data_IF_286250076713
#
_entry.id   IF_286250076713
#
_cell.length_a   1.000
_cell.length_b   1.000
_cell.length_c   1.000
_cell.angle_alpha   90.00
_cell.angle_beta   90.00
_cell.angle_gamma   90.00
#
_symmetry.space_group_name_H-M   'P 1'
#
loop_
_entity.id
_entity.type
_entity.pdbx_description
1 polymer ?
#
# COMPACT_ATOMS: atom_id res chain seq x y z
N UNK A 1 5.86 4.51 14.66
CA UNK A 1 4.04 4.48 15.39
C UNK A 1 3.72 4.90 16.25
N UNK A 2 3.49 6.78 16.12
CA UNK A 2 3.21 7.42 17.21
C UNK A 2 2.46 7.74 16.24
N UNK A 3 2.31 7.85 15.11
CA UNK A 3 1.67 8.24 13.94
C UNK A 3 -0.17 8.63 13.83
N UNK A 4 -0.95 7.02 14.79
CA UNK A 4 -1.92 7.11 15.24
C UNK A 4 -2.28 7.55 15.97
N UNK A 5 -2.10 8.21 16.84
CA UNK A 5 -2.42 9.10 18.08
C UNK A 5 -3.17 10.28 17.78
N UNK A 6 -2.81 11.14 16.75
CA UNK A 6 -3.35 12.40 16.26
C UNK A 6 -3.88 12.27 15.14
N UNK A 7 -4.89 11.28 15.81
CA UNK A 7 -5.73 10.59 14.38
C UNK A 7 -6.78 11.67 14.09
N UNK A 8 -7.13 12.55 13.41
CA UNK A 8 -8.31 13.82 13.37
C UNK A 8 -8.42 13.57 11.86
N UNK A 9 -10.04 13.28 11.72
CA UNK A 9 -10.63 13.15 10.24
C UNK A 9 -11.28 14.75 9.99
N UNK A 10 -11.63 15.32 10.51
CA UNK A 10 -11.61 16.78 10.35
C UNK A 10 -10.70 17.65 9.95
N UNK A 11 -9.30 17.47 10.43
CA UNK A 11 -8.07 18.12 9.89
C UNK A 11 -6.89 17.33 8.97
N UNK A 12 -7.43 16.11 8.16
CA UNK A 12 -6.49 15.00 8.11
C UNK A 12 -5.38 15.28 7.61
N UNK A 13 -4.48 14.92 7.91
CA UNK A 13 -2.89 15.05 7.19
C UNK A 13 -2.24 13.55 6.63
N UNK A 14 -1.99 14.01 5.39
CA UNK A 14 -1.06 12.87 4.88
C UNK A 14 0.22 12.54 5.62
N UNK A 15 0.35 10.92 5.75
CA UNK A 15 1.67 10.64 6.55
C UNK A 15 2.10 9.42 5.67
N UNK A 16 3.37 9.63 5.65
CA UNK A 16 3.85 8.39 4.99
C UNK A 16 4.09 7.41 5.63
N UNK A 17 3.52 6.10 5.32
CA UNK A 17 3.48 4.87 6.14
C UNK A 17 4.65 3.79 6.04
N UNK A 18 4.83 3.84 5.07
CA UNK A 18 6.16 2.79 4.57
C UNK A 18 7.34 3.75 4.30
N UNK A 19 8.55 3.08 5.24
CA UNK A 19 9.98 3.80 4.97
C UNK A 19 10.92 3.04 5.48
N UNK A 20 12.18 3.43 4.67
CA UNK A 20 13.62 2.20 4.64
C UNK A 20 13.27 1.46 6.31
N UNK A 21 12.36 2.30 7.59
CA UNK A 21 12.72 1.97 8.70
C UNK A 21 11.28 1.46 9.98
N UNK A 22 10.09 1.51 8.29
CA UNK A 22 8.90 1.24 8.68
C UNK A 22 8.34 0.65 7.69
N UNK A 23 8.03 -0.84 7.65
CA UNK A 23 7.64 -1.82 7.22
C UNK A 23 6.61 -2.73 7.37
N UNK A 24 5.27 -3.21 6.96
CA UNK A 24 4.02 -3.56 7.20
C UNK A 24 3.62 -3.86 6.06
N UNK A 25 2.75 -4.84 6.18
CA UNK A 25 1.27 -5.10 5.56
C UNK A 25 1.93 -5.69 3.42
N UNK A 26 2.80 -6.40 3.86
CA UNK A 26 3.53 -6.63 1.90
C UNK A 26 3.48 -5.23 1.54
N UNK A 27 4.84 -4.36 2.11
CA UNK A 27 4.97 -3.48 1.10
C UNK A 27 5.75 -3.36 0.53
N UNK A 28 5.68 -2.80 -0.95
CA UNK A 28 6.43 -2.74 -2.03
C UNK A 28 8.10 -1.84 -2.09
N UNK A 29 8.95 -2.44 -2.50
CA UNK A 29 9.97 -1.47 -2.19
C UNK A 29 10.02 -0.10 -3.80
N UNK A 30 9.10 -0.73 -4.39
CA UNK A 30 9.08 0.70 -6.11
C UNK A 30 8.09 1.25 -5.36
N UNK A 31 7.51 1.57 -4.40
CA UNK A 31 6.09 2.35 -4.15
C UNK A 31 5.99 2.89 -2.28
N UNK A 32 5.76 4.63 -2.64
CA UNK A 32 5.60 5.20 -2.14
C UNK A 32 4.15 5.33 -1.48
N UNK A 33 4.05 5.34 -0.32
CA UNK A 33 2.52 5.10 0.82
C UNK A 33 2.07 6.25 1.62
N UNK A 34 1.04 6.98 1.38
CA UNK A 34 0.30 7.88 2.40
C UNK A 34 -0.66 6.93 2.98
N UNK A 35 -0.87 7.45 3.74
CA UNK A 35 -2.55 7.35 4.27
C UNK A 35 -2.89 8.33 5.75
N UNK A 36 -4.07 9.03 5.35
CA UNK A 36 -4.89 9.77 5.93
C UNK A 36 -6.22 9.42 6.29
N UNK A 37 -6.60 10.08 7.53
CA UNK A 37 -7.77 9.42 8.55
C UNK A 37 -8.82 10.37 7.74
N UNK A 38 -9.94 9.84 7.71
CA UNK A 38 -11.09 10.17 6.79
C UNK A 38 -12.51 9.68 7.75
N UNK A 39 -13.87 10.65 7.41
CA UNK A 39 -14.88 9.80 7.90
C UNK A 39 -16.12 9.94 7.17
N UNK A 40 -16.79 8.89 7.09
CA UNK A 40 -17.97 8.33 6.12
C UNK A 40 -18.93 9.60 5.46
N UNK A 41 -19.19 10.73 6.54
CA UNK A 41 -19.88 11.48 6.33
C UNK A 41 -19.78 13.19 6.14
N UNK A 42 -18.26 12.72 5.67
CA UNK A 42 -17.52 13.93 5.51
C UNK A 42 -17.08 13.81 4.03
N UNK A 43 -16.64 15.31 3.45
CA UNK A 43 -16.47 15.57 1.92
C UNK A 43 -14.77 15.99 2.03
N UNK A 44 -14.01 15.64 1.54
CA UNK A 44 -12.72 16.08 1.46
C UNK A 44 -12.31 16.35 0.09
N UNK A 45 -11.47 17.05 -0.40
CA UNK A 45 -10.84 17.27 -1.45
C UNK A 45 -8.90 17.05 -1.58
N UNK A 46 -8.54 16.20 -2.26
CA UNK A 46 -7.22 15.97 -2.58
C UNK A 46 -6.60 16.38 -3.65
N UNK A 47 -5.82 17.04 -3.82
CA UNK A 47 -4.69 17.59 -5.09
C UNK A 47 -3.71 16.56 -4.78
N UNK A 48 -2.62 16.92 -6.04
CA UNK A 48 -1.51 15.88 -6.30
C UNK A 48 -0.90 16.28 -7.31
N UNK A 49 0.39 15.62 -7.58
CA UNK A 49 0.90 15.45 -9.46
C UNK A 49 1.35 13.99 -8.99
N UNK A 50 1.11 13.58 -10.36
CA UNK A 50 1.34 12.42 -10.30
C UNK A 50 3.09 11.89 -10.38
N UNK A 51 4.08 13.17 -10.69
CA UNK A 51 5.50 13.12 -10.71
C UNK A 51 5.83 12.23 -11.68
N UNK A 52 6.90 11.37 -11.45
CA UNK A 52 7.07 9.76 -12.16
C UNK A 52 6.50 8.64 -11.54
N UNK A 53 5.61 8.64 -11.27
CA UNK A 53 4.70 7.43 -11.49
C UNK A 53 4.16 7.13 -12.08
N UNK A 54 4.42 5.34 -12.18
CA UNK A 54 3.96 4.76 -13.45
C UNK A 54 2.16 4.46 -12.76
N UNK A 55 2.29 4.61 -11.59
CA UNK A 55 0.63 4.15 -12.03
C UNK A 55 0.64 4.83 -9.98
N UNK A 56 -0.64 5.65 -10.10
CA UNK A 56 -1.21 6.25 -8.68
C UNK A 56 -2.68 5.79 -8.44
N UNK A 57 -2.93 5.31 -7.21
CA UNK A 57 -4.07 5.18 -6.69
C UNK A 57 -4.61 5.71 -5.17
N UNK A 58 -5.77 5.71 -5.14
CA UNK A 58 -6.04 6.06 -4.19
C UNK A 58 -7.75 4.80 -3.42
N UNK A 59 -7.42 4.08 -2.21
CA UNK A 59 -8.49 3.78 -1.59
C UNK A 59 -8.81 3.60 -0.34
N UNK A 60 -9.85 3.60 0.05
CA UNK A 60 -10.96 3.67 0.85
C UNK A 60 -10.50 2.89 1.55
N UNK A 61 -10.62 2.43 2.79
CA UNK A 61 -10.56 1.60 3.89
C UNK A 61 -11.78 1.53 4.70
N UNK A 62 -12.19 1.05 4.96
CA UNK A 62 -13.78 0.39 6.11
C UNK A 62 -13.29 -0.39 7.13
N UNK A 63 -13.96 0.15 8.44
CA UNK A 63 -13.95 -0.06 9.72
C UNK A 63 -12.11 0.05 10.45
N UNK A 64 -11.70 0.94 9.84
CA UNK A 64 -10.34 1.21 10.05
C UNK A 64 -10.33 2.89 11.21
N UNK A 65 -11.56 2.96 12.11
CA UNK A 65 -11.51 4.13 12.49
C UNK A 65 -10.59 4.50 14.37
N UNK A 66 -10.46 3.17 14.75
CA UNK A 66 -9.84 2.87 15.81
C UNK A 66 -8.41 2.18 15.69
N UNK A 67 -8.10 2.61 14.60
CA UNK A 67 -6.53 1.95 14.61
C UNK A 67 -6.30 0.71 13.60
N UNK A 68 -7.18 -0.40 14.07
CA UNK A 68 -7.22 -1.54 14.01
C UNK A 68 -6.90 -1.98 12.37
N UNK A 69 -6.39 -3.16 12.32
CA UNK A 69 -6.88 -3.32 10.52
C UNK A 69 -8.04 -2.73 9.92
N UNK A 70 -7.98 -2.76 8.93
CA UNK A 70 -9.45 -2.29 8.53
C UNK A 70 -10.18 -3.69 8.11
N UNK A 71 -11.43 -3.81 7.73
CA UNK A 71 -12.03 -4.68 7.50
C UNK A 71 -12.40 -5.17 6.18
N UNK A 72 -12.19 -4.19 5.09
CA UNK A 72 -12.19 -4.26 3.76
C UNK A 72 -11.81 -3.06 3.20
N UNK A 73 -11.42 -3.28 1.86
CA UNK A 73 -11.54 -1.75 0.67
C UNK A 73 -13.07 -1.77 0.36
N UNK A 74 -12.93 -0.44 1.06
CA UNK A 74 -14.47 -0.25 0.43
C UNK A 74 -14.88 0.75 -1.28
N UNK A 75 -13.77 1.14 -1.92
CA UNK A 75 -13.47 1.31 -2.90
C UNK A 75 -12.04 2.02 -3.26
N UNK A 76 -12.03 2.59 -4.52
CA UNK A 76 -10.39 2.78 -4.58
C UNK A 76 -10.46 3.48 -6.49
N UNK A 77 -10.25 4.58 -6.96
CA UNK A 77 -9.60 4.78 -8.24
C UNK A 77 -8.20 5.11 -8.21
N UNK A 78 -8.02 4.88 -9.49
CA UNK A 78 -6.86 4.99 -9.85
C UNK A 78 -6.40 5.86 -11.14
N UNK A 79 -5.11 6.39 -11.38
CA UNK A 79 -4.76 7.14 -12.58
C UNK A 79 -5.27 7.03 -13.49
N UNK A 80 -6.07 6.21 -14.13
CA UNK A 80 -7.42 6.42 -15.11
C UNK A 80 -8.37 6.91 -14.86
N UNK A 81 -8.97 7.07 -14.10
CA UNK A 81 -9.83 7.12 -13.39
C UNK A 81 -10.42 8.71 -12.74
N UNK A 82 -9.61 9.54 -13.21
CA UNK A 82 -9.51 10.53 -12.65
C UNK A 82 -8.50 11.40 -14.24
N UNK A 83 -9.31 12.83 -13.76
CA UNK A 83 -8.48 13.33 -14.67
C UNK A 83 -6.79 14.20 -14.44
N UNK A 84 -5.91 14.02 -15.44
CA UNK A 84 -4.42 14.59 -14.90
C UNK A 84 -4.49 15.35 -15.88
N UNK A 85 -3.81 17.23 -15.55
CA UNK A 85 -3.60 18.09 -16.38
C UNK A 85 -2.41 17.66 -17.37
N UNK A 86 -1.80 18.51 -17.99
CA UNK A 86 -0.45 18.17 -18.85
C UNK A 86 0.62 18.44 -18.07
N UNK A 87 0.88 18.99 -16.98
CA UNK A 87 1.67 18.99 -15.82
C UNK A 87 1.64 17.86 -14.75
N UNK A 88 0.96 17.15 -14.63
CA UNK A 88 0.58 15.71 -14.14
C UNK A 88 -0.25 16.27 -12.81
N UNK A 89 -0.61 17.50 -12.78
CA UNK A 89 -1.75 17.90 -11.46
C UNK A 89 -3.18 16.79 -11.60
N UNK A 90 -3.52 17.00 -10.48
CA UNK A 90 -4.84 16.43 -10.39
C UNK A 90 -5.80 16.91 -9.20
N UNK A 91 -7.00 16.91 -8.88
CA UNK A 91 -8.02 17.12 -8.14
C UNK A 91 -8.93 15.59 -7.84
N UNK A 92 -9.36 15.04 -6.80
CA UNK A 92 -10.51 14.54 -6.44
C UNK A 92 -11.07 14.50 -5.33
N UNK A 93 -12.25 14.42 -5.48
CA UNK A 93 -13.10 14.67 -4.59
C UNK A 93 -13.65 13.36 -3.68
N UNK A 94 -13.86 13.48 -2.32
CA UNK A 94 -13.98 12.12 -1.59
C UNK A 94 -15.20 12.23 -0.95
N UNK A 95 -16.35 11.23 -1.09
CA UNK A 95 -17.23 11.56 -0.36
C UNK A 95 -17.81 12.78 -0.82
N UNK A 96 -19.43 13.55 -0.02
CA UNK A 96 -20.64 14.43 -0.34
C UNK A 96 -21.20 13.40 -1.95
N UNK A 97 -22.43 14.36 -2.63
CA UNK A 97 -22.91 14.35 -3.77
C UNK A 97 -22.09 13.14 -5.25
N UNK A 98 -22.73 12.16 -5.48
CA UNK A 98 -22.06 11.17 -6.85
C UNK A 98 -21.68 12.51 -7.56
N UNK A 99 -20.84 12.31 -8.26
CA UNK A 99 -19.70 12.85 -9.66
C UNK A 99 -19.85 11.56 -10.55
N UNK A 100 -19.49 12.42 -11.66
CA UNK A 100 -19.12 11.07 -12.85
C UNK A 100 -17.54 10.98 -13.03
N UNK A 101 -16.82 11.86 -12.62
CA UNK A 101 -15.55 11.72 -12.52
C UNK A 101 -14.55 12.31 -11.34
N UNK A 102 -13.40 12.05 -11.26
CA UNK A 102 -12.59 12.83 -9.97
C UNK A 102 -12.93 12.68 -8.82
N UNK A 103 -14.50 11.11 -8.39
CA UNK A 103 -14.88 11.15 -7.73
C UNK A 103 -15.08 9.65 -7.20
N UNK A 104 -14.84 9.58 -5.66
CA UNK A 104 -14.90 8.55 -5.10
C UNK A 104 -15.79 8.39 -3.48
N UNK A 105 -16.79 7.66 -3.63
CA UNK A 105 -18.14 7.56 -2.58
C UNK A 105 -17.22 7.10 -1.24
N UNK A 106 -18.03 7.76 -0.24
CA UNK A 106 -17.65 6.85 1.09
C UNK A 106 -18.70 6.71 1.86
N UNK A 107 -18.31 5.13 2.13
CA UNK A 107 -19.65 4.25 3.16
C UNK A 107 -19.25 5.25 4.90
N UNK A 108 -20.68 4.78 5.69
CA UNK A 108 -20.43 5.23 6.87
C UNK A 108 -19.42 4.78 7.62
N UNK A 109 -18.96 3.90 7.39
CA UNK A 109 -17.58 3.27 8.33
C UNK A 109 -16.51 3.29 7.64
N UNK A 110 -16.61 4.01 6.19
CA UNK A 110 -15.19 4.66 5.98
C UNK A 110 -14.18 5.32 7.48
N UNK A 111 -13.26 4.50 8.07
CA UNK A 111 -12.30 5.41 8.26
C UNK A 111 -10.65 5.77 7.79
N UNK A 112 -9.94 5.02 6.67
CA UNK A 112 -8.52 5.10 6.63
C UNK A 112 -8.80 5.90 4.54
N UNK A 113 -7.85 6.40 4.16
CA UNK A 113 -7.79 6.47 2.66
C UNK A 113 -6.19 6.46 2.89
N UNK A 114 -5.37 5.12 2.03
CA UNK A 114 -4.60 5.13 1.48
C UNK A 114 -4.46 5.79 -0.38
N UNK A 115 -3.09 6.17 0.03
CA UNK A 115 -2.83 6.21 -1.52
C UNK A 115 -1.75 5.54 -1.58
N UNK A 116 -1.32 5.44 -3.09
CA UNK A 116 0.02 4.50 -3.45
C UNK A 116 0.76 4.84 -4.75
N UNK A 117 1.71 5.01 -4.56
CA UNK A 117 2.21 5.84 -5.66
C UNK A 117 3.57 4.71 -6.41
N UNK A 118 3.35 4.03 -7.24
CA UNK A 118 4.39 3.10 -7.78
C UNK A 118 5.18 3.50 -9.07
N UNK A 119 6.52 2.93 -9.08
CA UNK A 119 8.02 3.80 -9.74
C UNK A 119 8.48 2.60 -10.50
N UNK A 120 8.78 2.41 -11.91
CA UNK A 120 9.55 1.68 -12.15
C UNK A 120 10.98 1.95 -12.89
N UNK A 121 11.72 2.21 -11.58
CA UNK A 121 13.49 2.60 -11.96
C UNK A 121 14.14 1.56 -11.23
N UNK A 122 15.63 1.73 -11.65
CA UNK A 122 16.79 0.72 -11.25
C UNK A 122 16.78 0.70 -10.11
N UNK A 123 16.06 1.44 -9.52
CA UNK A 123 16.64 1.75 -7.74
C UNK A 123 15.23 1.72 -6.78
N UNK A 124 15.56 1.75 -5.54
CA UNK A 124 13.80 1.31 -4.79
C UNK A 124 13.58 3.04 -4.75
N UNK A 125 11.79 2.91 -5.27
CA UNK A 125 11.60 4.21 -4.85
C UNK A 125 10.85 4.51 -3.29
N UNK A 126 10.71 3.48 -2.50
CA UNK A 126 10.59 3.44 -1.37
C UNK A 126 11.71 4.08 -0.14
N UNK A 127 13.20 3.53 -0.82
CA UNK A 127 14.53 4.06 -0.01
C UNK A 127 14.73 5.36 -1.25
N UNK A 128 13.93 6.44 -1.76
CA UNK A 128 14.60 7.50 -2.57
C UNK A 128 14.28 8.85 -1.84
N UNK A 129 14.70 10.06 -2.12
CA UNK A 129 14.55 11.09 -1.74
C UNK A 129 13.47 12.41 -2.70
N UNK A 130 12.30 11.54 -2.53
CA UNK A 130 11.88 11.81 -3.69
C UNK A 130 10.34 12.29 -2.82
N UNK A 131 9.87 14.07 -3.73
CA UNK A 131 9.25 14.54 -2.58
C UNK A 131 7.85 14.60 -3.84
N UNK A 132 6.84 14.12 -3.40
CA UNK A 132 5.47 13.93 -3.88
C UNK A 132 4.71 14.75 -3.09
N UNK A 133 4.09 15.72 -4.38
CA UNK A 133 3.30 16.75 -3.60
C UNK A 133 1.22 16.09 -3.69
N UNK A 134 1.06 16.22 -2.49
CA UNK A 134 0.04 14.89 -2.34
C UNK A 134 -0.53 16.31 -0.95
N UNK A 135 -1.93 16.75 -1.07
CA UNK A 135 -2.71 17.56 -0.42
C UNK A 135 -3.96 16.40 -0.08
N UNK A 136 -4.88 17.20 0.99
CA UNK A 136 -5.75 16.69 1.67
C UNK A 136 -6.62 17.44 2.23
N UNK A 137 -7.67 18.20 2.46
CA UNK A 137 -8.50 19.10 3.20
C UNK A 137 -10.18 18.56 3.22
N UNK A 138 -10.73 18.52 4.48
CA UNK A 138 -11.70 18.56 4.74
C UNK A 138 -12.69 19.89 4.30
N UNK A 139 -13.47 19.41 3.18
CA UNK A 139 -14.09 20.88 2.47
C UNK A 139 -15.05 21.95 3.65
N UNK A 140 -15.64 20.97 5.11
CA UNK A 140 -16.37 21.68 5.50
C UNK A 140 -15.64 21.06 7.02
N UNK A 141 -14.49 21.77 7.53
CA UNK A 141 -13.77 21.59 8.78
C UNK A 141 -15.03 22.27 9.57
N UNK A 142 -14.69 21.64 10.84
CA UNK A 142 -14.98 22.63 12.27
C UNK A 142 -14.09 23.95 12.56
N UNK A 143 -15.08 24.95 12.78
CA UNK A 143 -14.68 25.97 13.19
C UNK A 143 -13.06 25.97 14.24
N UNK A 144 -11.93 26.91 14.71
CA UNK A 144 -10.77 26.57 15.46
C UNK A 144 -10.07 25.80 15.74
N UNK A 145 -9.29 25.68 16.03
CA UNK A 145 -8.25 24.65 16.75
C UNK A 145 -8.72 23.29 16.35
N UNK A 146 -8.60 22.33 17.18
CA UNK A 146 -8.77 21.17 17.83
C UNK A 146 -8.95 21.23 19.13
N UNK A 147 -9.75 21.09 20.13
CA UNK A 147 -9.75 21.18 21.30
C UNK A 147 -9.04 20.66 21.77
N UNK A 148 -8.04 21.44 23.37
CA UNK A 148 -7.05 20.98 24.17
C UNK A 148 -6.97 19.15 24.27
N UNK A 149 -6.26 18.61 24.36
CA UNK A 149 -6.50 17.17 25.09
C UNK A 149 -6.80 17.04 26.53
N UNK A 150 -7.59 15.86 26.80
CA UNK A 150 -8.13 15.65 27.70
C UNK A 150 -8.12 14.04 28.03
N UNK A 151 -8.18 13.60 29.19
CA UNK A 151 -7.74 12.33 29.31
C UNK A 151 -8.70 11.16 28.58
N UNK A 152 -10.28 11.63 28.12
CA UNK A 152 -10.45 10.78 26.89
C UNK A 152 -10.07 10.47 25.85
N UNK A 153 -9.50 11.80 25.39
CA UNK A 153 -9.02 11.84 23.72
C UNK A 153 -7.33 10.96 23.96
N UNK A 154 -6.69 11.30 25.07
CA UNK A 154 -5.24 10.54 25.81
C UNK A 154 -5.74 9.20 25.09
N UNK A 155 -6.57 8.89 26.23
CA UNK A 155 -7.40 6.99 26.26
C UNK A 155 -7.18 6.61 24.87
N UNK A 156 -7.89 7.33 23.81
CA UNK A 156 -8.88 7.04 22.50
C UNK A 156 -7.07 6.97 21.88
N UNK A 157 -5.98 7.46 21.62
CA UNK A 157 -5.01 7.89 21.10
C UNK A 157 -4.26 6.70 21.79
N UNK A 158 -4.30 6.49 22.78
CA UNK A 158 -3.18 5.20 23.30
C UNK A 158 -3.79 3.62 22.66
N UNK A 159 -5.46 3.68 22.66
CA UNK A 159 -5.87 2.62 22.45
C UNK A 159 -5.49 2.44 20.67
N UNK A 160 -5.91 3.68 19.98
CA UNK A 160 -5.60 3.33 18.68
C UNK A 160 -4.15 2.86 18.20
N UNK A 161 -2.83 3.39 18.87
CA UNK A 161 -1.93 3.04 18.54
C UNK A 161 -1.81 1.82 18.85
N UNK A 162 -2.33 1.48 20.34
CA UNK A 162 -1.99 0.14 20.25
C UNK A 162 -2.76 -0.87 19.28
N UNK A 163 -3.81 -0.97 18.87
CA UNK A 163 -4.90 -1.59 17.44
C UNK A 163 -4.19 -1.79 16.91
N UNK A 164 -3.43 -0.52 16.47
CA UNK A 164 -2.38 -0.48 15.43
C UNK A 164 -1.00 -1.30 15.27
N UNK A 165 -0.65 -1.35 16.51
CA UNK A 165 0.76 -2.20 16.56
C UNK A 165 0.44 -3.59 16.61
N UNK A 166 -0.80 -3.89 17.47
CA UNK A 166 -1.16 -5.07 17.77
C UNK A 166 -1.59 -5.56 16.12
N UNK A 167 -2.44 -5.09 15.65
CA UNK A 167 -3.17 -5.67 14.40
C UNK A 167 -2.29 -6.04 13.26
N UNK A 168 -1.20 -5.29 13.64
CA UNK A 168 -0.16 -5.26 12.34
C UNK A 168 0.71 -6.30 12.97
N UNK A 169 0.88 -6.79 14.32
CA UNK A 169 2.33 -8.01 14.62
C UNK A 169 1.74 -8.76 15.03
N UNK A 170 0.70 -8.77 16.15
CA UNK A 170 0.46 -10.48 16.54
C UNK A 170 -0.96 -10.90 16.05
N UNK A 171 -1.80 -9.88 15.86
CA UNK A 171 -3.24 -10.45 15.80
C UNK A 171 -3.10 -10.82 13.76
N UNK A 172 -2.07 -9.99 13.21
CA UNK A 172 -1.61 -9.91 11.62
C UNK A 172 -3.40 -9.49 10.91
N UNK A 173 -3.34 -9.46 9.44
CA UNK A 173 -4.35 -9.03 8.59
C UNK A 173 -5.88 -10.04 9.10
N UNK A 174 -7.03 -9.34 9.79
CA UNK A 174 -8.12 -10.27 10.72
C UNK A 174 -9.08 -10.77 9.10
N UNK A 175 -9.04 -12.10 9.10
CA UNK A 175 -9.58 -12.84 8.25
C UNK A 175 -11.02 -12.56 7.94
N UNK A 176 -11.73 -10.82 7.80
CA UNK A 176 -12.75 -10.98 7.27
C UNK A 176 -13.64 -11.75 6.87
N UNK A 177 -14.44 -12.77 8.00
CA UNK A 177 -15.12 -13.56 7.49
C UNK A 177 -14.56 -15.11 6.92
N UNK A 178 -13.01 -14.88 6.51
CA UNK A 178 -12.32 -15.77 5.81
C UNK A 178 -12.24 -17.35 6.39
N UNK A 179 -12.40 -18.05 6.29
CA UNK A 179 -11.77 -19.39 6.29
C UNK A 179 -10.65 -20.25 6.71
N UNK A 180 -9.82 -19.58 5.09
CA UNK A 180 -8.95 -20.06 3.99
C UNK A 180 -7.54 -18.46 4.24
N UNK A 181 -6.82 -18.53 3.86
CA UNK A 181 -6.13 -17.65 3.24
C UNK A 181 -6.33 -17.66 1.75
N UNK A 182 -6.40 -16.84 0.59
CA UNK A 182 -6.68 -16.47 -0.53
C UNK A 182 -5.75 -17.64 -0.91
N UNK A 183 -6.08 -18.06 -2.36
CA UNK A 183 -5.58 -18.91 -3.60
C UNK A 183 -4.07 -18.19 -4.07
N UNK A 184 -4.08 -17.25 -4.03
CA UNK A 184 -2.99 -16.82 -3.99
C UNK A 184 -1.78 -16.50 -3.35
N UNK A 185 -1.96 -16.74 -2.14
CA UNK A 185 -0.96 -17.02 -0.80
C UNK A 185 -1.00 -18.67 -0.59
N UNK A 186 0.77 -19.07 -1.45
CA UNK A 186 1.26 -20.63 -1.76
C UNK A 186 1.17 -20.78 -0.06
N UNK A 187 0.86 -22.21 0.19
CA UNK A 187 1.19 -22.97 1.08
C UNK A 187 2.35 -23.96 1.19
N UNK A 188 2.88 -23.88 0.09
CA UNK A 188 4.07 -24.97 -0.32
C UNK A 188 5.08 -24.28 -0.57
N UNK A 189 5.82 -24.42 0.08
CA UNK A 189 7.61 -23.44 -0.08
C UNK A 189 8.43 -24.08 -1.41
N UNK A 190 8.71 -22.64 -1.48
CA UNK A 190 9.34 -22.13 -2.67
C UNK A 190 8.83 -22.75 -4.12
N UNK A 191 6.91 -22.29 -4.21
CA UNK A 191 6.19 -22.54 -4.87
C UNK A 191 5.23 -21.24 -4.83
N UNK A 192 5.21 -20.33 -6.04
CA UNK A 192 4.43 -19.32 -6.89
C UNK A 192 2.64 -20.20 -6.98
N UNK A 193 1.66 -19.52 -6.65
CA UNK A 193 0.42 -20.15 -6.98
C UNK A 193 0.33 -18.84 -8.30
N UNK A 194 -1.23 -19.51 -8.99
CA UNK A 194 -1.34 -18.72 -10.21
C UNK A 194 -1.96 -16.86 -9.40
N UNK A 195 -0.99 -15.69 -10.42
CA UNK A 195 -1.31 -14.91 -9.96
C UNK A 195 -3.26 -14.18 -9.72
N UNK A 196 -3.72 -13.38 -8.79
CA UNK A 196 -5.15 -13.46 -8.77
C UNK A 196 -5.57 -12.20 -7.97
N UNK A 197 -6.46 -11.47 -8.39
CA UNK A 197 -7.35 -9.85 -7.97
C UNK A 197 -7.55 -10.33 -6.36
N UNK A 198 -7.17 -9.09 -5.69
CA UNK A 198 -7.59 -9.23 -4.01
C UNK A 198 -8.84 -9.24 -3.67
N UNK A 199 -9.86 -8.91 -4.76
CA UNK A 199 -11.16 -8.43 -4.19
C UNK A 199 -11.22 -7.60 -3.50
N UNK A 200 -12.15 -7.76 -2.18
CA UNK A 200 -12.09 -6.54 -1.30
C UNK A 200 -11.40 -6.72 -0.19
N UNK A 201 -9.93 -7.46 -0.17
CA UNK A 201 -9.25 -7.61 0.87
C UNK A 201 -8.38 -6.50 1.10
N UNK A 202 -8.89 -5.52 2.41
CA UNK A 202 -8.09 -4.63 3.09
C UNK A 202 -6.45 -4.21 2.49
N UNK A 203 -6.08 -3.08 2.50
CA UNK A 203 -4.97 -3.03 2.32
C UNK A 203 -4.10 -2.97 0.65
N UNK A 204 -5.22 -4.11 0.02
CA UNK A 204 -4.91 -4.80 -1.48
C UNK A 204 -5.03 -3.48 -2.35
N UNK A 205 -4.37 -3.25 -3.70
CA UNK A 205 -4.04 -2.56 -4.54
C UNK A 205 -5.57 -3.58 -5.66
N UNK A 206 -6.62 -3.02 -5.64
CA UNK A 206 -7.83 -3.65 -5.74
C UNK A 206 -8.00 -4.37 -7.43
N UNK A 207 -6.83 -3.76 -8.26
CA UNK A 207 -6.39 -4.24 -9.77
C UNK A 207 -5.27 -4.71 -9.63
N UNK A 208 -4.59 -4.55 -9.03
CA UNK A 208 -3.38 -5.80 -8.80
C UNK A 208 -3.73 -7.44 -8.68
N UNK A 209 -2.89 -8.28 -9.53
CA UNK A 209 -2.99 -9.40 -9.74
C UNK A 209 -1.68 -9.98 -8.70
N UNK A 210 -1.97 -10.57 -7.39
CA UNK A 210 -0.99 -11.07 -6.21
C UNK A 210 -0.66 -12.25 -6.81
N UNK A 211 0.40 -12.60 -6.80
CA UNK A 211 0.89 -14.23 -6.13
C UNK A 211 2.05 -14.24 -5.17
N UNK A 212 1.65 -14.85 -3.43
CA UNK A 212 3.12 -15.10 -2.93
C UNK A 212 3.11 -16.29 -2.54
N UNK A 213 4.37 -16.35 -2.77
CA UNK A 213 5.28 -17.98 -2.53
C UNK A 213 5.89 -17.63 -1.00
N UNK A 214 5.84 -19.01 -0.43
CA UNK A 214 6.92 -18.87 1.00
C UNK A 214 8.55 -19.09 0.37
N UNK A 215 9.40 -18.84 0.92
CA UNK A 215 10.61 -19.61 0.68
C UNK A 215 11.51 -20.41 1.78
N UNK A 216 11.75 -21.50 1.45
CA UNK A 216 12.59 -22.02 2.75
C UNK A 216 13.87 -22.63 2.09
N UNK A 217 15.52 -22.11 2.33
CA UNK A 217 16.16 -22.41 1.27
C UNK A 217 17.18 -22.83 2.58
N UNK A 218 17.88 -23.90 2.22
CA UNK A 218 19.19 -24.36 3.30
C UNK A 218 20.41 -23.57 2.52
N UNK A 219 21.76 -23.63 3.21
CA UNK A 219 22.59 -22.70 3.49
C UNK A 219 23.27 -22.94 1.87
N UNK A 220 23.01 -23.47 1.38
CA UNK A 220 23.52 -23.72 -0.54
C UNK A 220 22.88 -24.10 -1.33
N UNK A 221 21.24 -24.05 -1.15
CA UNK A 221 20.37 -23.77 -1.68
C UNK A 221 19.92 -22.41 -2.56
N UNK A 222 19.22 -22.05 -3.92
CA UNK A 222 18.97 -21.12 -4.23
C UNK A 222 17.33 -21.65 -4.86
N UNK A 223 16.58 -20.55 -4.70
CA UNK A 223 14.84 -20.82 -5.46
C UNK A 223 15.81 -19.73 -6.79
N UNK A 224 15.15 -20.23 -7.81
CA UNK A 224 14.67 -20.14 -9.10
C UNK A 224 13.43 -19.64 -9.39
N UNK A 225 13.49 -18.61 -10.15
CA UNK A 225 11.77 -18.06 -9.99
C UNK A 225 12.20 -17.59 -11.55
N UNK A 226 11.36 -18.20 -12.25
CA UNK A 226 11.05 -18.12 -14.13
C UNK A 226 9.71 -17.61 -14.56
N UNK A 227 9.77 -16.45 -15.04
CA UNK A 227 8.44 -16.04 -15.29
C UNK A 227 8.66 -15.18 -16.35
N UNK A 228 7.33 -14.47 -17.30
CA UNK A 228 6.98 -13.30 -18.16
C UNK A 228 6.49 -12.44 -17.92
N UNK A 229 6.61 -11.24 -17.22
CA UNK A 229 5.81 -9.93 -17.16
C UNK A 229 4.63 -10.05 -17.86
N UNK A 230 3.61 -9.55 -17.45
CA UNK A 230 2.58 -9.35 -18.14
C UNK A 230 2.46 -8.14 -18.46
N UNK A 231 1.21 -7.88 -19.60
CA UNK A 231 1.07 -6.00 -20.14
C UNK A 231 0.45 -5.51 -18.95
N UNK A 232 1.16 -4.88 -18.38
CA UNK A 232 0.62 -4.21 -16.72
C UNK A 232 0.92 -3.16 -16.75
N UNK A 233 0.86 -2.05 -16.02
CA UNK A 233 1.13 -0.53 -15.78
C UNK A 233 2.58 -0.97 -15.20
N UNK A 234 2.63 -1.83 -14.26
CA UNK A 234 3.64 -1.59 -13.03
C UNK A 234 3.43 -3.47 -12.99
N UNK A 235 4.93 -4.11 -12.81
CA UNK A 235 5.21 -5.05 -11.92
C UNK A 235 6.47 -5.64 -10.90
N UNK A 236 6.59 -6.39 -10.12
CA UNK A 236 7.33 -6.81 -9.63
C UNK A 236 7.06 -7.75 -9.09
N UNK A 237 8.91 -8.34 -8.57
CA UNK A 237 9.05 -9.65 -7.60
C UNK A 237 9.92 -8.90 -6.36
N UNK A 238 8.79 -8.83 -4.81
CA UNK A 238 9.52 -8.32 -3.50
C UNK A 238 9.63 -9.32 -2.53
N UNK A 239 11.24 -9.67 -2.08
CA UNK A 239 11.37 -10.19 -0.98
C UNK A 239 10.67 -9.93 0.12
N UNK A 240 9.97 -10.73 1.18
CA UNK A 240 9.47 -10.16 2.29
C UNK A 240 10.14 -11.34 3.48
N UNK A 241 9.61 -10.93 4.61
CA UNK A 241 10.30 -11.70 5.83
C UNK A 241 9.01 -12.28 6.02
N UNK A 242 8.84 -13.50 6.95
CA UNK A 242 7.74 -13.76 7.48
C UNK A 242 6.29 -13.07 7.76
N UNK A 243 6.74 -11.88 8.53
CA UNK A 243 5.85 -10.58 8.72
C UNK A 243 5.34 -9.88 7.60
N UNK A 244 5.72 -10.51 6.31
CA UNK A 244 5.42 -9.28 4.86
C UNK A 244 5.95 -7.78 5.33
N UNK A 245 7.03 -8.29 5.50
CA UNK A 245 7.38 -6.66 5.30
C UNK A 245 8.58 -7.27 4.42
N UNK A 246 9.31 -5.92 3.70
CA UNK A 246 10.44 -5.91 2.76
C UNK A 246 11.35 -6.00 3.45
N UNK A 247 12.63 -7.24 2.65
CA UNK A 247 14.01 -7.34 3.47
C UNK A 247 14.47 -6.08 3.10
N UNK A 248 15.70 -5.32 3.62
CA UNK A 248 16.78 -4.40 3.00
C UNK A 248 16.87 -3.63 2.22
N UNK A 249 15.78 -2.80 1.51
CA UNK A 249 16.07 -2.79 -0.13
C UNK A 249 16.94 -1.24 -0.20
N UNK A 250 16.90 -0.96 1.06
CA UNK A 250 18.04 0.34 1.19
C UNK A 250 19.59 -0.35 0.41
N UNK A 251 20.45 -1.40 1.05
CA UNK A 251 21.56 -1.91 1.28
C UNK A 251 21.45 -3.18 0.05
N UNK A 252 20.27 -3.62 -0.18
CA UNK A 252 20.34 -5.02 -0.69
C UNK A 252 19.21 -4.98 -1.71
N UNK A 253 19.69 -6.00 -2.83
CA UNK A 253 18.61 -6.34 -4.33
C UNK A 253 17.70 -7.45 -4.16
N UNK A 254 16.96 -6.62 -3.33
CA UNK A 254 15.90 -7.50 -2.65
C UNK A 254 14.23 -7.60 -3.38
N UNK A 255 14.48 -6.59 -4.35
CA UNK A 255 13.16 -6.49 -5.30
C UNK A 255 13.70 -6.17 -6.29
N UNK A 256 12.60 -6.96 -7.10
CA UNK A 256 13.11 -6.83 -9.21
C UNK A 256 11.74 -6.66 -9.55
N UNK A 257 11.47 -5.42 -10.14
CA UNK A 257 10.73 -4.46 -11.34
C UNK A 257 11.21 -5.20 -13.10
N UNK A 258 10.50 -4.42 -14.04
CA UNK A 258 10.98 -4.81 -15.47
C UNK A 258 11.61 -3.92 -15.19
N UNK A 259 11.76 -2.60 -14.75
CA UNK A 259 13.41 -1.68 -15.58
C UNK A 259 14.31 -2.41 -14.52
N UNK A 260 14.55 -3.39 -13.89
CA UNK A 260 16.22 -4.22 -13.12
C UNK A 260 15.84 -5.72 -13.18
N UNK A 261 14.79 -6.05 -14.18
CA UNK A 261 14.74 -7.33 -14.98
C UNK A 261 15.66 -7.35 -16.39
N UNK A 262 16.14 -8.49 -16.37
CA UNK A 262 17.33 -8.56 -17.64
C UNK A 262 15.91 -9.76 -18.17
N UNK A 263 15.56 -9.68 -19.73
CA UNK A 263 14.72 -10.93 -20.15
C UNK A 263 15.88 -11.70 -21.13
N UNK A 264 15.38 -13.19 -21.16
CA UNK A 264 15.92 -14.36 -22.16
C UNK A 264 15.13 -13.72 -23.59
N UNK A 265 15.41 -14.33 -24.64
CA UNK A 265 15.97 -13.82 -26.42
C UNK A 265 14.30 -14.15 -26.40
N UNK A 266 13.45 -15.31 -25.69
CA UNK A 266 12.10 -15.54 -25.93
C UNK A 266 11.50 -14.07 -25.12
N UNK A 267 11.85 -13.51 -24.21
CA UNK A 267 11.18 -12.66 -23.21
C UNK A 267 11.01 -12.92 -21.59
N UNK A 268 11.50 -13.91 -21.52
CA UNK A 268 11.15 -14.82 -20.27
C UNK A 268 12.53 -14.06 -19.42
N UNK A 269 12.09 -13.82 -18.31
CA UNK A 269 12.76 -13.90 -17.01
C UNK A 269 13.58 -15.19 -16.27
N UNK A 270 14.82 -14.89 -15.71
CA UNK A 270 14.84 -15.86 -14.33
C UNK A 270 15.54 -15.07 -13.30
N UNK A 271 15.05 -15.24 -11.75
CA UNK A 271 15.66 -14.44 -10.89
C UNK A 271 15.81 -15.37 -10.26
N UNK A 272 16.97 -15.12 -8.74
CA UNK A 272 17.77 -16.03 -8.17
C UNK A 272 17.33 -15.59 -6.80
N UNK A 273 17.30 -16.24 -5.69
CA UNK A 273 16.61 -16.01 -4.38
C UNK A 273 18.16 -16.82 -3.73
N UNK A 274 19.25 -16.38 -3.39
CA UNK A 274 20.08 -16.75 -2.78
C UNK A 274 21.11 -16.24 -1.25
N UNK A 275 21.43 -17.15 -0.64
CA UNK A 275 22.16 -16.47 0.58
C UNK A 275 23.05 -15.55 0.45
N UNK A 276 24.26 -15.57 -1.33
CA UNK A 276 25.39 -14.92 -1.60
C UNK A 276 24.38 -15.06 -2.91
N UNK A 277 25.47 -13.73 -3.83
CA UNK A 277 25.55 -13.37 -5.16
C UNK A 277 25.92 -14.56 -5.73
N UNK A 278 24.73 -15.34 -7.04
CA UNK A 278 25.25 -16.21 -7.54
C UNK A 278 25.78 -16.07 -8.70
N UNK A 279 26.29 -15.43 -9.19
CA UNK A 279 27.27 -14.54 -10.13
C UNK A 279 26.55 -14.62 -11.79
N UNK A 280 24.99 -14.37 -11.35
CA UNK A 280 24.19 -14.81 -12.86
C UNK A 280 23.01 -13.79 -12.45
N UNK A 281 22.26 -13.14 -13.13
CA UNK A 281 21.43 -11.80 -13.63
C UNK A 281 20.31 -12.29 -12.51
#
# INVERSE_FOLDING_TARGET
>A
MVSHAEFDPERPVWRRIVTPTRKFSGDNADAIYFEAPIRGDRTYRITGNLTQAVYTAFTVEAGANDGSYPDRTDGMLNDTQFDVATDGSYEIILGGEPQDRNWLGLSADAGRLTSRHYFEWASSAAGADVHLPLTIANLDPPDGPPPPWDDDLVAAAIRRVTNHVRSKTIDGPQRAGRAAPPDWVGQIPNEFPVPQEPGDIALSAADAHYSLGRWLLGPDEALVITGRWPKCRFASVCAWNRFQQTLDYVNRPVSRNRATTTLEADGSFRMVVAHADPGIP
#
